data_IF_099045159350
#
_entry.id   IF_099045159350
#
_cell.length_a   1.000
_cell.length_b   1.000
_cell.length_c   1.000
_cell.angle_alpha   90.00
_cell.angle_beta   90.00
_cell.angle_gamma   90.00
#
_symmetry.space_group_name_H-M   'P 1'
#
loop_
_entity.id
_entity.type
_entity.pdbx_description
1 polymer ?
#
# COMPACT_ATOMS: atom_id res chain seq x y z
N UNK A 1 17.10 7.11 -3.24
CA UNK A 1 17.24 5.88 -2.52
C UNK A 1 16.13 6.35 -1.49
N UNK A 2 15.48 7.32 -0.95
CA UNK A 2 14.27 7.47 -0.52
C UNK A 2 13.32 6.93 -0.79
N UNK A 3 12.91 7.28 -2.49
CA UNK A 3 11.51 6.94 -3.16
C UNK A 3 11.65 5.43 -3.02
N UNK A 4 12.76 4.52 -3.50
CA UNK A 4 12.97 2.88 -3.12
C UNK A 4 12.44 2.29 -1.76
N UNK A 5 12.73 3.21 0.05
CA UNK A 5 12.03 3.21 1.08
C UNK A 5 10.87 3.26 1.29
N UNK A 6 10.39 4.40 0.65
CA UNK A 6 9.09 4.80 0.91
C UNK A 6 8.34 3.69 -0.03
N UNK A 7 8.72 3.13 -1.09
CA UNK A 7 7.91 2.20 -1.67
C UNK A 7 7.50 0.81 -0.68
N UNK A 8 8.63 0.51 -0.40
CA UNK A 8 8.83 -0.89 0.20
C UNK A 8 8.10 -0.49 1.49
N UNK A 9 7.92 0.33 2.42
CA UNK A 9 7.34 0.82 3.85
C UNK A 9 5.52 1.04 3.11
N UNK A 10 5.24 1.88 2.24
CA UNK A 10 3.97 1.86 1.76
C UNK A 10 3.43 0.44 1.44
N UNK A 11 4.02 0.06 0.68
CA UNK A 11 3.99 -1.41 0.30
C UNK A 11 3.82 -2.92 1.25
N UNK A 12 4.28 -2.45 2.32
CA UNK A 12 4.28 -3.50 3.29
C UNK A 12 3.35 -2.79 4.39
N UNK A 13 3.17 -1.89 4.33
CA UNK A 13 1.65 -1.22 4.89
C UNK A 13 0.44 -1.67 4.33
N UNK A 14 0.27 -1.40 2.91
CA UNK A 14 -0.63 -2.21 1.50
C UNK A 14 -0.88 -3.13 1.88
N UNK A 15 0.36 -4.44 2.21
CA UNK A 15 0.16 -5.53 1.90
C UNK A 15 -0.56 -6.39 3.08
N UNK A 16 -0.26 -5.91 4.71
CA UNK A 16 -0.61 -5.99 5.92
C UNK A 16 -1.95 -5.59 6.12
N UNK A 17 -2.65 -4.38 5.62
CA UNK A 17 -3.81 -3.48 5.74
C UNK A 17 -4.98 -4.49 4.65
N UNK A 18 -4.53 -5.16 3.73
CA UNK A 18 -5.19 -5.89 3.20
C UNK A 18 -5.46 -7.19 3.13
N UNK A 19 -4.07 -8.01 4.03
CA UNK A 19 -4.08 -9.63 4.40
C UNK A 19 -4.54 -9.90 5.73
N UNK A 20 -4.98 -8.66 6.30
CA UNK A 20 -5.06 -8.68 8.16
C UNK A 20 -6.58 -8.82 7.79
N UNK A 21 -6.44 -10.04 8.82
CA UNK A 21 -8.12 -10.56 9.26
C UNK A 21 -8.15 -11.10 10.81
N UNK A 22 -9.04 -10.30 10.85
CA UNK A 22 -9.35 -10.16 12.48
C UNK A 22 -9.76 -11.62 13.14
N UNK A 23 -9.75 -12.08 14.59
CA UNK A 23 -9.64 -13.24 14.94
C UNK A 23 -11.11 -14.19 14.39
N UNK A 24 -12.23 -13.83 13.51
CA UNK A 24 -13.32 -14.56 13.20
C UNK A 24 -13.21 -14.60 11.87
N UNK A 25 -11.76 -14.44 11.17
CA UNK A 25 -11.58 -14.70 9.96
C UNK A 25 -12.19 -13.60 8.95
N UNK A 26 -12.71 -12.97 9.07
CA UNK A 26 -13.26 -12.14 8.22
C UNK A 26 -12.36 -10.37 8.22
N UNK A 27 -12.50 -9.91 6.91
CA UNK A 27 -11.71 -9.07 7.01
C UNK A 27 -12.41 -7.44 7.59
N UNK A 28 -11.94 -7.29 8.40
CA UNK A 28 -12.68 -5.23 9.15
C UNK A 28 -12.68 -4.78 7.75
N UNK A 29 -13.52 -4.24 7.33
CA UNK A 29 -13.49 -3.26 6.52
C UNK A 29 -13.25 -2.23 6.57
N UNK A 30 -13.22 -1.57 7.67
CA UNK A 30 -11.94 -0.31 8.08
C UNK A 30 -10.77 -0.76 7.48
N UNK A 31 -10.20 -1.93 7.45
CA UNK A 31 -8.91 -2.05 7.47
C UNK A 31 -8.66 -2.22 5.94
N UNK A 32 -9.10 -3.45 5.24
CA UNK A 32 -9.28 -3.25 3.75
C UNK A 32 -9.55 -1.94 2.96
N UNK A 33 -10.41 -0.71 3.69
CA UNK A 33 -10.57 0.15 2.27
C UNK A 33 -9.01 1.04 3.41
N UNK A 34 -8.68 0.90 4.34
CA UNK A 34 -7.33 1.53 4.51
C UNK A 34 -5.98 0.89 4.00
N UNK A 35 -6.04 -0.26 3.75
CA UNK A 35 -5.43 -1.06 3.34
C UNK A 35 -5.24 -0.53 1.30
N UNK A 36 -6.29 -0.64 0.99
CA UNK A 36 -6.42 -0.26 -0.54
C UNK A 36 -6.31 1.25 -1.00
N UNK A 37 -6.52 2.33 -0.22
CA UNK A 37 -6.31 3.32 -0.23
C UNK A 37 -4.44 3.41 -0.24
N UNK A 38 -3.85 2.80 1.18
CA UNK A 38 -2.21 2.68 0.98
C UNK A 38 -1.94 1.89 -0.32
N UNK A 39 -2.64 1.05 -0.83
CA UNK A 39 -2.04 0.43 -2.03
C UNK A 39 -2.11 1.36 -3.50
N UNK A 40 -3.53 2.09 -3.68
CA UNK A 40 -3.05 3.25 -4.49
C UNK A 40 -2.34 4.30 -3.69
N UNK A 41 -1.83 5.17 -2.92
CA UNK A 41 -0.57 5.68 -3.12
C UNK A 41 0.93 5.13 -3.32
N UNK A 42 1.20 3.74 -2.93
CA UNK A 42 2.28 2.67 -3.22
C UNK A 42 2.08 2.58 -4.22
N UNK A 43 0.96 2.35 -5.68
CA UNK A 43 1.07 2.63 -6.74
C UNK A 43 1.35 3.80 -7.80
N UNK A 44 0.76 5.15 -6.97
CA UNK A 44 1.13 6.54 -7.72
C UNK A 44 2.50 6.32 -7.46
N UNK A 45 3.42 6.18 -6.29
CA UNK A 45 4.93 6.55 -6.15
C UNK A 45 5.89 5.36 -7.10
N UNK A 46 5.23 4.40 -7.37
CA UNK A 46 6.06 3.51 -8.31
C UNK A 46 6.39 4.34 -9.67
N UNK A 47 4.45 4.55 -10.01
CA UNK A 47 4.89 5.47 -10.93
C UNK A 47 5.27 6.70 -11.53
N UNK A 48 5.13 7.68 -10.85
CA UNK A 48 5.31 9.03 -10.48
C UNK A 48 6.94 9.29 -10.06
N UNK A 49 7.43 8.31 -9.08
CA UNK A 49 8.77 8.66 -8.57
C UNK A 49 9.69 7.58 -8.86
N UNK A 50 9.29 6.50 -8.95
CA UNK A 50 9.95 5.36 -9.04
C UNK A 50 10.49 4.59 -10.85
N UNK A 51 9.36 4.74 -11.30
CA UNK A 51 9.11 4.83 -12.71
C UNK A 51 9.20 5.98 -13.59
N UNK A 52 9.27 7.53 -13.06
CA UNK A 52 9.24 8.40 -14.05
C UNK A 52 7.97 8.68 -14.52
N UNK A 53 6.99 8.00 -15.00
CA UNK A 53 5.90 7.77 -16.23
C UNK A 53 5.33 8.99 -16.56
N UNK A 54 4.96 10.18 -15.39
CA UNK A 54 5.23 11.39 -15.59
C UNK A 54 6.31 11.89 -15.36
N UNK A 55 6.76 12.48 -16.96
CA UNK A 55 7.64 13.38 -16.93
C UNK A 55 7.27 14.96 -17.10
#
# INVERSE_FOLDING_TARGET
MLDYIFIIVTGGVAYHGLTHRNEDGDNDIGHLLFGSIALLFCIRVLFVDILQLVG
#
